data_IF_802464780918
#
_entry.id   IF_802464780918
#
_cell.length_a   1.000
_cell.length_b   1.000
_cell.length_c   1.000
_cell.angle_alpha   90.00
_cell.angle_beta   90.00
_cell.angle_gamma   90.00
#
_symmetry.space_group_name_H-M   'P 1'
#
loop_
_entity.id
_entity.type
_entity.pdbx_description
1 polymer ?
#
# COMPACT_ATOMS: atom_id res chain seq x y z
N UNK A 1 -8.39 -6.61 41.14
CA UNK A 1 -8.13 -6.26 39.82
C UNK A 1 -8.91 -5.44 38.99
N UNK A 2 -8.42 -4.05 38.63
CA UNK A 2 -9.40 -3.42 38.06
C UNK A 2 -9.14 -3.61 36.52
N UNK A 3 -10.28 -4.33 36.03
CA UNK A 3 -10.47 -4.77 34.46
C UNK A 3 -11.10 -3.26 33.73
N UNK A 4 -11.05 -3.36 32.52
CA UNK A 4 -11.08 -2.54 31.11
C UNK A 4 -11.99 -3.66 30.22
N UNK A 5 -13.27 -3.25 29.48
CA UNK A 5 -13.72 -4.40 28.70
C UNK A 5 -13.27 -3.80 27.15
N UNK A 6 -12.47 -3.92 26.76
CA UNK A 6 -12.19 -3.93 25.45
C UNK A 6 -13.84 -4.65 23.97
N UNK A 7 -14.30 -3.61 23.79
CA UNK A 7 -15.38 -4.24 22.34
C UNK A 7 -14.58 -4.62 21.11
N UNK A 8 -14.48 -5.71 20.24
CA UNK A 8 -13.61 -5.19 19.49
C UNK A 8 -14.09 -6.35 18.34
N UNK A 9 -15.49 -6.23 17.25
CA UNK A 9 -16.16 -6.85 16.53
C UNK A 9 -17.67 -7.55 17.49
N UNK A 10 -17.60 -8.76 17.15
CA UNK A 10 -18.29 -9.82 17.83
C UNK A 10 -17.28 -10.04 19.10
N UNK A 11 -16.30 -9.60 19.60
CA UNK A 11 -15.31 -10.06 20.84
C UNK A 11 -15.61 -9.15 22.00
N UNK A 12 -15.17 -9.68 23.13
CA UNK A 12 -14.73 -9.12 24.13
C UNK A 12 -13.14 -9.61 24.73
N UNK A 13 -12.72 -8.45 24.98
CA UNK A 13 -11.00 -8.54 25.62
C UNK A 13 -11.02 -8.10 27.23
N UNK A 14 -10.63 -8.62 28.20
CA UNK A 14 -10.55 -8.24 29.00
C UNK A 14 -8.78 -7.72 29.47
N UNK A 15 -8.97 -6.11 29.49
CA UNK A 15 -7.50 -5.75 29.88
C UNK A 15 -7.46 -5.35 31.32
N UNK A 16 -6.11 -5.61 32.12
CA UNK A 16 -5.33 -4.95 33.23
C UNK A 16 -5.95 -3.41 32.71
N UNK A 17 -6.61 -2.40 34.11
CA UNK A 17 -7.03 -1.02 33.72
C UNK A 17 -5.42 -0.59 34.29
N UNK A 18 -4.47 -1.24 34.56
CA UNK A 18 -3.31 -0.49 35.26
C UNK A 18 -2.20 -0.66 34.08
N UNK A 19 -2.24 -1.79 33.43
CA UNK A 19 -1.33 -1.72 32.34
C UNK A 19 -1.97 -1.07 30.98
N UNK A 20 -3.11 -1.15 31.02
CA UNK A 20 -4.04 -0.47 30.04
C UNK A 20 -3.71 1.03 30.01
N UNK A 21 -3.87 1.70 31.24
CA UNK A 21 -3.77 3.04 31.22
C UNK A 21 -2.22 3.52 31.48
N UNK A 22 -1.33 2.73 31.93
CA UNK A 22 0.14 2.89 31.16
C UNK A 22 0.44 3.22 29.95
N UNK A 23 -0.03 1.99 29.19
CA UNK A 23 -0.06 2.05 27.76
C UNK A 23 -0.46 3.12 26.73
N UNK A 24 -1.87 3.17 27.41
CA UNK A 24 -2.38 4.38 26.51
C UNK A 24 -2.92 5.62 27.40
N UNK A 25 -2.15 6.66 28.09
CA UNK A 25 -2.66 7.31 28.82
C UNK A 25 -3.37 8.89 28.21
N UNK A 26 -3.81 8.75 27.27
CA UNK A 26 -4.82 9.50 26.38
C UNK A 26 -6.19 9.11 26.53
N UNK A 27 -5.98 7.75 26.95
CA UNK A 27 -8.00 6.96 26.48
C UNK A 27 -8.45 7.40 28.18
N UNK A 28 -8.62 8.29 28.13
CA UNK A 28 -10.41 8.22 29.82
C UNK A 28 -10.90 6.90 29.92
N UNK A 29 -10.40 5.83 29.91
CA UNK A 29 -11.48 4.54 29.83
C UNK A 29 -12.10 4.40 31.51
N UNK A 30 -13.19 4.34 31.60
CA UNK A 30 -13.40 3.92 33.04
C UNK A 30 -13.63 2.71 33.38
N UNK A 31 -14.36 1.78 32.46
CA UNK A 31 -14.19 0.59 32.49
C UNK A 31 -15.23 0.02 31.59
N UNK A 32 -15.06 0.90 30.02
CA UNK A 32 -15.29 0.33 28.98
C UNK A 32 -14.54 0.67 27.38
N UNK A 33 -14.46 0.04 26.45
CA UNK A 33 -13.56 1.05 25.32
C UNK A 33 -14.66 0.31 24.16
N UNK A 34 -14.67 0.88 22.82
CA UNK A 34 -15.48 0.82 22.42
C UNK A 34 -14.12 0.77 21.01
N UNK A 35 -13.85 -0.38 20.56
CA UNK A 35 -12.42 -0.66 19.95
C UNK A 35 -12.53 -1.06 18.44
N UNK A 36 -13.86 -0.96 18.14
CA UNK A 36 -14.61 -0.56 16.43
C UNK A 36 -14.31 0.59 16.15
N UNK A 37 -14.54 1.42 17.25
CA UNK A 37 -13.70 3.12 16.75
C UNK A 37 -12.78 3.38 16.37
N UNK A 38 -11.50 2.72 17.13
CA UNK A 38 -10.17 2.75 16.96
C UNK A 38 -10.11 1.97 15.65
N UNK A 39 -10.43 0.74 15.00
CA UNK A 39 -10.56 -0.07 14.10
C UNK A 39 -10.86 0.65 12.56
N UNK A 40 -12.35 1.34 12.68
CA UNK A 40 -12.63 1.94 11.61
C UNK A 40 -11.40 3.32 11.19
N UNK A 41 -11.52 4.34 12.75
CA UNK A 41 -10.19 5.15 12.59
C UNK A 41 -8.83 5.10 11.77
N UNK A 42 -8.44 3.74 12.15
CA UNK A 42 -7.09 3.08 11.52
C UNK A 42 -7.58 2.79 9.90
N UNK A 43 -8.84 2.48 9.24
CA UNK A 43 -8.92 1.97 8.23
C UNK A 43 -9.34 3.48 7.63
N UNK A 44 -9.87 4.28 7.51
CA UNK A 44 -10.01 5.51 7.42
C UNK A 44 -8.39 5.96 7.22
N UNK A 45 -7.77 5.60 8.27
CA UNK A 45 -6.37 6.24 8.04
C UNK A 45 -5.70 6.03 7.21
N UNK A 46 -5.29 4.45 7.31
CA UNK A 46 -4.73 3.77 5.49
C UNK A 46 -5.28 3.73 4.21
N UNK A 47 -6.53 4.15 4.43
CA UNK A 47 -7.61 4.45 2.61
C UNK A 47 -6.94 3.50 1.61
N UNK A 48 -6.93 1.97 2.05
CA UNK A 48 -6.05 1.28 1.31
C UNK A 48 -4.42 1.21 1.25
N UNK A 49 -3.95 2.31 1.69
CA UNK A 49 -2.38 2.63 1.67
C UNK A 49 -1.60 0.93 2.20
N UNK A 50 -0.58 1.05 1.86
CA UNK A 50 -0.23 -0.30 2.21
C UNK A 50 -0.69 -1.74 1.43
N UNK A 51 -1.60 -2.01 1.63
CA UNK A 51 -2.67 -2.96 1.21
C UNK A 51 -3.28 -3.70 2.28
N UNK A 52 -3.08 -2.88 3.77
CA UNK A 52 -4.17 -2.96 4.71
C UNK A 52 -5.30 -3.15 4.80
N UNK A 53 -5.67 -4.03 5.30
CA UNK A 53 -7.43 -4.51 5.31
C UNK A 53 -7.88 -4.31 6.36
N UNK A 54 -9.17 -3.46 7.01
CA UNK A 54 -9.84 -3.56 8.32
C UNK A 54 -9.72 -4.60 9.23
N UNK A 55 -9.70 -6.04 8.05
CA UNK A 55 -9.43 -7.48 9.10
C UNK A 55 -8.07 -7.25 9.63
N UNK A 56 -7.39 -7.12 9.08
CA UNK A 56 -5.85 -7.32 9.61
C UNK A 56 -5.72 -5.86 10.89
N UNK A 57 -6.23 -5.11 10.89
CA UNK A 57 -5.99 -4.40 12.25
C UNK A 57 -7.06 -4.66 13.40
N UNK A 58 -8.15 -4.71 13.28
CA UNK A 58 -8.94 -5.76 13.84
C UNK A 58 -7.93 -7.21 14.60
N UNK A 59 -7.47 -7.96 13.97
CA UNK A 59 -6.71 -9.13 14.13
C UNK A 59 -5.18 -8.70 15.42
N UNK A 60 -4.46 -7.33 14.69
CA UNK A 60 -3.80 -6.87 15.24
C UNK A 60 -3.90 -6.07 16.54
N UNK A 61 -5.40 -5.51 16.93
CA UNK A 61 -5.68 -4.98 18.09
C UNK A 61 -5.96 -5.82 18.99
N UNK A 62 -6.64 -7.15 18.19
CA UNK A 62 -6.99 -8.19 19.37
C UNK A 62 -5.97 -8.68 19.77
N UNK A 63 -4.78 -9.10 19.43
CA UNK A 63 -3.41 -9.62 20.23
C UNK A 63 -3.42 -8.57 20.97
N UNK A 64 -3.26 -7.30 20.73
CA UNK A 64 -2.51 -6.00 21.11
C UNK A 64 -2.98 -6.02 22.79
N UNK A 65 -4.17 -6.30 22.38
CA UNK A 65 -5.05 -5.87 23.87
C UNK A 65 -5.29 -7.40 24.84
N UNK A 66 -5.11 -8.79 23.80
CA UNK A 66 -4.58 -9.88 24.36
C UNK A 66 -3.69 -10.17 25.30
N UNK A 67 -2.35 -9.11 24.96
CA UNK A 67 -1.30 -9.34 25.56
C UNK A 67 -1.20 -8.59 26.91
N UNK A 68 -2.30 -7.45 26.52
CA UNK A 68 -2.42 -6.50 28.17
C UNK A 68 -3.37 -7.05 28.70
N UNK A 69 -3.92 -7.92 28.56
CA UNK A 69 -4.93 -9.50 29.23
C UNK A 69 -4.65 -9.10 31.31
N UNK A 70 -5.75 -9.77 31.73
CA UNK A 70 -5.56 -9.71 32.98
C UNK A 70 -4.56 -10.93 33.79
N UNK A 71 -3.79 -11.47 33.03
CA UNK A 71 -3.12 -12.02 33.37
C UNK A 71 -1.30 -11.78 33.14
N UNK A 72 -1.13 -10.82 32.60
CA UNK A 72 -0.09 -10.07 32.33
C UNK A 72 0.17 -9.35 33.75
N UNK A 73 1.45 -10.13 34.55
CA UNK A 73 1.73 -9.96 35.66
C UNK A 73 2.27 -8.81 35.39
N UNK A 74 1.97 -7.67 36.81
CA UNK A 74 2.22 -6.54 36.59
C UNK A 74 3.32 -6.29 36.96
N UNK A 75 4.12 -5.17 36.39
CA UNK A 75 5.74 -4.67 36.90
C UNK A 75 6.25 -5.02 35.86
N UNK A 76 7.08 -3.32 35.09
CA UNK A 76 8.20 -4.02 34.71
C UNK A 76 8.75 -4.43 33.54
N UNK A 77 7.92 -4.77 32.54
CA UNK A 77 8.39 -5.11 31.12
C UNK A 77 8.02 -6.29 30.70
N UNK A 78 7.21 -7.56 31.36
CA UNK A 78 6.76 -8.73 30.71
C UNK A 78 5.91 -8.63 30.08
N UNK A 79 5.00 -7.16 29.32
CA UNK A 79 4.24 -6.91 28.06
C UNK A 79 4.82 -6.52 27.58
N UNK A 80 5.66 -5.53 27.81
CA UNK A 80 6.53 -4.71 26.40
C UNK A 80 7.76 -5.98 25.75
N UNK A 81 8.03 -7.11 26.62
CA UNK A 81 8.86 -8.25 26.48
C UNK A 81 7.73 -9.44 25.62
N UNK A 82 6.53 -9.33 25.44
CA UNK A 82 5.75 -10.55 25.38
C UNK A 82 5.07 -9.81 23.67
N UNK A 83 5.18 -8.31 23.83
CA UNK A 83 5.16 -7.77 22.51
C UNK A 83 6.03 -8.07 21.41
N UNK A 84 7.53 -7.82 21.63
CA UNK A 84 8.33 -8.21 21.11
C UNK A 84 8.67 -9.68 20.76
N UNK A 85 8.81 -10.46 21.68
CA UNK A 85 8.50 -11.73 21.69
C UNK A 85 7.49 -12.33 20.64
N UNK A 86 6.21 -12.06 20.32
CA UNK A 86 5.21 -12.47 19.42
C UNK A 86 5.64 -11.86 17.95
N UNK A 87 5.88 -10.71 17.68
CA UNK A 87 6.44 -10.15 16.91
C UNK A 87 7.71 -10.49 16.10
N UNK A 88 8.78 -10.62 17.34
CA UNK A 88 9.75 -12.01 16.50
C UNK A 88 8.81 -12.97 15.74
N UNK A 89 8.54 -14.10 16.74
CA UNK A 89 8.12 -15.57 16.62
C UNK A 89 7.09 -15.42 15.26
N UNK A 90 6.57 -14.03 14.89
CA UNK A 90 5.83 -14.33 13.24
C UNK A 90 6.60 -13.97 12.53
N UNK A 91 7.34 -12.28 12.58
CA UNK A 91 8.72 -12.76 11.73
C UNK A 91 9.62 -14.10 11.37
N UNK A 92 9.70 -14.81 12.46
CA UNK A 92 10.79 -15.99 12.30
C UNK A 92 9.76 -17.09 11.35
N UNK A 93 8.02 -17.15 11.62
CA UNK A 93 7.32 -17.82 11.27
C UNK A 93 7.08 -17.43 9.19
N UNK A 94 6.94 -16.50 9.29
CA UNK A 94 7.23 -15.74 8.12
C UNK A 94 8.49 -16.03 7.56
N UNK A 95 9.64 -15.72 7.75
CA UNK A 95 11.03 -16.37 7.40
C UNK A 95 11.05 -17.73 6.85
N UNK A 96 10.65 -18.55 7.75
CA UNK A 96 10.67 -19.78 7.40
C UNK A 96 9.83 -20.57 6.05
N UNK A 97 8.44 -20.13 6.42
CA UNK A 97 7.42 -20.46 5.67
C UNK A 97 7.69 -19.75 4.18
N UNK A 98 7.88 -18.28 4.40
CA UNK A 98 7.80 -17.40 2.87
C UNK A 98 8.96 -17.39 2.01
N UNK A 99 9.79 -18.03 2.48
CA UNK A 99 11.29 -17.48 1.46
C UNK A 99 11.11 -17.46 -0.43
N UNK A 100 9.83 -17.70 -0.91
CA UNK A 100 9.75 -17.88 -1.96
C UNK A 100 8.36 -17.39 -2.40
N UNK A 101 7.17 -16.64 -1.23
CA UNK A 101 5.93 -15.96 -1.48
C UNK A 101 6.17 -14.87 -2.28
N UNK A 102 5.11 -14.25 -2.88
CA UNK A 102 5.45 -13.23 -3.61
C UNK A 102 4.74 -12.02 -3.13
N UNK A 103 4.57 -12.44 -1.51
CA UNK A 103 3.72 -11.61 -0.18
C UNK A 103 5.09 -11.28 0.58
N UNK A 104 6.32 -11.77 0.48
CA UNK A 104 7.00 -10.97 1.51
C UNK A 104 6.68 -11.48 2.97
N UNK A 105 7.31 -10.51 3.74
CA UNK A 105 6.82 -10.15 5.45
C UNK A 105 5.39 -9.50 5.46
N UNK A 106 4.57 -9.72 4.34
CA UNK A 106 2.94 -9.03 4.50
C UNK A 106 2.60 -8.71 5.77
N UNK A 107 2.34 -9.98 7.00
CA UNK A 107 1.61 -9.85 7.78
C UNK A 107 2.26 -9.15 9.12
N UNK A 108 3.48 -9.48 9.39
CA UNK A 108 4.32 -8.85 9.96
C UNK A 108 4.32 -7.26 9.94
N UNK A 109 4.97 -7.09 8.54
CA UNK A 109 4.69 -5.90 8.02
C UNK A 109 3.69 -5.30 8.55
N UNK A 110 2.47 -5.44 7.81
CA UNK A 110 1.09 -4.56 8.50
C UNK A 110 0.95 -4.59 9.74
N UNK A 111 1.50 -5.87 10.77
CA UNK A 111 1.17 -5.44 11.95
C UNK A 111 2.20 -4.55 12.81
N UNK A 112 3.56 -4.95 12.47
CA UNK A 112 4.41 -3.54 12.76
C UNK A 112 3.48 -1.88 12.41
N UNK A 113 3.46 -1.79 10.87
CA UNK A 113 2.95 -0.63 11.09
C UNK A 113 1.41 0.06 11.78
N UNK A 114 0.66 -1.46 11.48
CA UNK A 114 -0.76 -0.30 12.44
C UNK A 114 -0.02 -0.36 14.18
N UNK A 115 0.47 -1.00 14.38
CA UNK A 115 0.95 -0.78 15.92
C UNK A 115 1.85 0.51 16.11
N UNK A 116 2.40 1.18 14.42
CA UNK A 116 3.33 2.13 14.69
C UNK A 116 2.29 3.23 14.75
N UNK A 117 1.31 3.48 13.91
CA UNK A 117 0.12 4.00 14.16
C UNK A 117 -0.72 3.82 15.57
N UNK A 118 -0.87 3.46 16.07
CA UNK A 118 -1.65 3.43 17.61
C UNK A 118 -0.36 3.88 18.65
N UNK A 119 0.90 4.17 18.58
CA UNK A 119 2.02 4.35 19.01
C UNK A 119 1.67 5.72 19.09
N UNK A 120 1.62 6.42 17.89
CA UNK A 120 1.49 7.58 17.23
C UNK A 120 0.06 8.40 17.76
N UNK A 121 -0.98 7.94 17.62
CA UNK A 121 -2.19 7.96 17.68
C UNK A 121 -2.82 8.60 19.34
N UNK A 122 -2.08 7.67 20.14
CA UNK A 122 -1.97 7.61 21.48
C UNK A 122 -0.86 8.02 22.19
N UNK A 123 0.32 8.55 21.48
CA UNK A 123 1.63 8.63 21.68
C UNK A 123 1.79 7.83 23.29
N UNK A 124 1.85 6.44 23.16
CA UNK A 124 1.97 5.82 23.61
C UNK A 124 3.84 5.10 23.53
N UNK A 125 4.43 6.00 24.64
CA UNK A 125 5.99 5.74 24.73
C UNK A 125 6.36 4.52 24.93
N UNK A 126 5.42 3.77 25.75
CA UNK A 126 6.05 1.92 26.13
C UNK A 126 5.60 1.39 25.10
N UNK A 127 5.00 1.63 24.19
CA UNK A 127 4.55 0.70 22.88
C UNK A 127 5.28 1.04 21.95
N UNK A 128 5.68 2.56 21.45
CA UNK A 128 6.86 3.30 20.90
C UNK A 128 8.52 2.32 21.03
N UNK A 129 8.73 2.64 22.37
CA UNK A 129 9.86 2.01 22.98
C UNK A 129 9.95 0.21 22.52
N UNK A 130 8.75 -0.59 22.76
CA UNK A 130 8.98 -1.61 22.66
C UNK A 130 8.82 -2.35 20.62
N UNK A 131 8.34 -1.46 19.93
CA UNK A 131 8.69 -1.71 18.91
C UNK A 131 10.15 -1.39 18.19
N UNK A 132 10.36 -0.23 18.60
CA UNK A 132 12.10 0.20 18.51
C UNK A 132 12.95 -1.01 18.96
N UNK A 133 12.75 -1.81 19.90
CA UNK A 133 13.64 -2.87 20.43
C UNK A 133 13.57 -4.07 19.36
N UNK A 134 12.10 -4.15 19.08
CA UNK A 134 11.66 -5.28 18.47
C UNK A 134 12.96 -4.53 16.56
N UNK A 135 12.57 -3.51 16.47
CA UNK A 135 13.25 -3.02 15.24
C UNK A 135 14.44 -3.17 14.88
N UNK A 136 15.55 -2.83 16.43
CA UNK A 136 16.71 -3.10 16.56
C UNK A 136 16.97 -4.60 16.23
N UNK A 137 16.24 -5.35 16.99
CA UNK A 137 16.99 -6.83 16.79
C UNK A 137 16.93 -7.58 15.37
N UNK A 138 15.28 -7.11 15.31
CA UNK A 138 14.58 -7.91 13.89
C UNK A 138 15.36 -7.18 12.29
N UNK A 139 15.91 -5.44 12.34
CA UNK A 139 16.19 -5.25 11.00
C UNK A 139 17.15 -5.91 10.32
N UNK A 140 17.52 -6.25 10.85
CA UNK A 140 19.22 -7.47 9.75
C UNK A 140 18.13 -8.35 9.31
N UNK A 141 17.32 -9.31 9.80
CA UNK A 141 16.19 -10.14 9.11
C UNK A 141 15.40 -9.88 8.20
N UNK A 142 14.76 -9.03 8.54
CA UNK A 142 14.08 -8.59 7.72
C UNK A 142 14.89 -7.54 6.21
N UNK A 143 15.72 -7.06 6.14
CA UNK A 143 16.46 -7.03 5.44
C UNK A 143 17.02 -8.17 4.45
N UNK A 144 16.86 -9.28 5.04
CA UNK A 144 17.34 -10.48 4.72
C UNK A 144 16.32 -11.49 3.62
N UNK A 145 14.76 -11.29 4.45
CA UNK A 145 13.88 -12.11 3.98
C UNK A 145 12.57 -11.23 3.07
N UNK A 146 12.59 -10.08 3.71
CA UNK A 146 11.49 -8.79 2.73
C UNK A 146 11.78 -8.66 1.69
N UNK A 147 10.71 -8.35 0.69
CA UNK A 147 11.43 -8.06 -0.62
C UNK A 147 11.36 -6.50 -0.86
N UNK A 148 12.73 -5.98 -1.48
CA UNK A 148 13.09 -4.84 -1.79
C UNK A 148 12.48 -3.59 -1.78
N UNK A 149 11.30 -4.00 -2.18
CA UNK A 149 10.07 -2.72 -2.63
C UNK A 149 9.53 -2.37 -1.31
N UNK A 150 9.21 -3.61 -0.34
CA UNK A 150 8.48 -2.67 1.19
C UNK A 150 9.22 -2.50 2.02
N UNK A 151 10.91 -2.70 1.96
CA UNK A 151 11.86 -2.31 3.26
C UNK A 151 11.83 -0.94 3.46
N UNK A 152 11.17 -0.09 2.15
CA UNK A 152 11.18 1.28 2.71
C UNK A 152 9.96 1.44 3.80
N UNK A 153 8.72 0.88 3.85
CA UNK A 153 7.45 1.05 4.47
C UNK A 153 8.20 0.84 6.40
N UNK A 154 9.26 -0.26 6.38
CA UNK A 154 9.41 -0.37 7.92
C UNK A 154 10.32 0.76 8.19
N UNK A 155 11.54 1.21 7.29
CA UNK A 155 12.15 1.88 7.69
C UNK A 155 11.33 3.54 8.23
N UNK A 156 10.44 3.94 6.98
CA UNK A 156 9.95 5.39 7.44
C UNK A 156 8.77 4.43 8.79
N UNK A 157 8.36 3.46 9.39
CA UNK A 157 7.50 3.42 10.37
C UNK A 157 8.47 3.28 11.74
N UNK A 158 9.79 3.00 11.65
CA UNK A 158 10.46 2.89 12.59
C UNK A 158 11.31 4.45 12.59
N UNK A 159 11.45 5.19 11.61
CA UNK A 159 11.81 6.38 11.68
C UNK A 159 10.78 7.17 12.68
N UNK A 160 9.20 7.38 12.21
CA UNK A 160 8.10 7.57 13.24
C UNK A 160 8.27 7.79 14.72
N UNK A 161 8.84 6.53 15.30
CA UNK A 161 8.90 6.02 16.10
C UNK A 161 9.91 6.89 17.10
N UNK A 162 11.17 6.83 16.53
CA UNK A 162 12.00 7.93 16.88
C UNK A 162 11.45 9.32 17.71
N UNK A 163 10.64 9.71 16.57
CA UNK A 163 10.30 11.58 16.73
C UNK A 163 9.27 10.84 18.23
N UNK A 164 8.70 10.04 18.30
CA UNK A 164 7.68 10.02 19.56
C UNK A 164 8.80 9.76 20.37
N UNK A 165 9.88 9.05 20.98
CA UNK A 165 10.85 9.13 22.07
C UNK A 165 11.96 10.41 22.11
N UNK A 166 11.84 10.81 21.09
CA UNK A 166 12.87 12.39 20.96
C UNK A 166 11.81 13.49 21.97
N UNK A 167 11.04 13.25 21.80
CA UNK A 167 9.44 14.68 22.18
C UNK A 167 9.35 13.94 23.82
N UNK A 168 9.51 12.49 24.02
CA UNK A 168 9.38 12.39 25.70
C UNK A 168 10.56 12.96 25.92
N UNK A 169 11.42 13.04 25.49
CA UNK A 169 13.02 13.50 26.10
C UNK A 169 13.23 14.98 26.28
N UNK A 170 12.52 15.22 25.01
CA UNK A 170 12.57 16.90 25.05
C UNK A 170 11.38 17.60 25.08
N UNK A 171 11.10 18.13 25.99
CA UNK A 171 8.83 18.50 26.18
C UNK A 171 9.00 20.07 25.62
N UNK A 172 10.48 20.81 25.64
CA UNK A 172 10.10 21.70 24.66
C UNK A 172 10.15 21.95 23.37
N UNK A 173 10.20 20.94 22.36
CA UNK A 173 9.92 20.95 21.14
C UNK A 173 8.68 21.82 20.85
N UNK A 174 8.41 21.82 19.89
CA UNK A 174 6.49 22.64 20.09
C UNK A 174 5.85 21.27 19.34
N UNK A 175 4.61 21.47 19.95
CA UNK A 175 3.54 19.77 20.45
C UNK A 175 3.45 19.38 18.72
N UNK A 176 3.30 17.88 18.57
CA UNK A 176 3.50 16.66 17.88
C UNK A 176 2.41 17.72 17.02
N UNK A 177 3.03 18.24 15.59
CA UNK A 177 2.02 18.42 14.26
C UNK A 177 1.26 17.43 13.79
N UNK A 178 -0.08 17.49 14.29
CA UNK A 178 -0.80 16.59 13.70
C UNK A 178 -0.15 15.76 12.52
N UNK A 179 0.75 14.57 12.54
CA UNK A 179 0.59 13.55 11.55
C UNK A 179 0.79 13.91 10.37
N UNK A 180 2.11 14.04 9.79
CA UNK A 180 2.57 14.12 8.29
C UNK A 180 2.15 12.77 7.67
N UNK A 181 1.69 12.66 6.72
CA UNK A 181 0.70 11.70 5.80
C UNK A 181 1.87 10.65 5.69
N UNK A 182 1.90 9.68 5.81
CA UNK A 182 2.70 8.49 5.40
C UNK A 182 2.46 8.57 3.78
N UNK A 183 4.17 8.78 3.07
CA UNK A 183 4.19 8.71 1.69
C UNK A 183 4.10 7.27 1.24
N UNK A 184 2.74 7.23 0.61
CA UNK A 184 2.26 6.07 -0.23
C UNK A 184 1.19 7.18 -0.42
N UNK A 185 0.91 7.29 -1.45
CA UNK A 185 0.13 7.75 -2.13
C UNK A 185 0.92 6.99 -3.62
N UNK A 186 -0.05 6.16 -4.20
CA UNK A 186 0.43 5.74 -5.45
C UNK A 186 1.52 6.72 -5.85
N UNK A 187 2.84 6.48 -7.00
CA UNK A 187 3.20 7.33 -7.26
C UNK A 187 2.24 7.99 -8.32
N UNK A 188 2.24 9.62 -7.92
CA UNK A 188 1.27 10.06 -9.20
C UNK A 188 2.35 9.45 -10.04
N UNK A 189 1.52 8.91 -11.26
CA UNK A 189 2.22 8.73 -12.73
C UNK A 189 2.80 10.41 -12.53
N UNK A 190 4.02 10.60 -12.26
CA UNK A 190 4.93 11.73 -12.88
C UNK A 190 5.03 11.25 -14.36
N UNK A 191 4.15 11.77 -15.33
CA UNK A 191 4.52 11.57 -16.97
C UNK A 191 5.96 12.46 -16.54
N UNK A 192 6.88 11.36 -16.75
CA UNK A 192 8.37 11.83 -17.01
C UNK A 192 8.25 12.95 -18.04
N UNK A 193 8.48 13.92 -17.76
CA UNK A 193 9.26 14.69 -19.09
C UNK A 193 10.34 14.07 -19.25
N UNK A 194 10.36 13.86 -20.53
CA UNK A 194 11.61 13.22 -20.98
C UNK A 194 12.80 13.78 -21.19
N UNK A 195 13.59 13.49 -19.82
CA UNK A 195 15.18 13.76 -19.89
C UNK A 195 15.94 12.84 -21.32
N UNK A 196 16.68 13.64 -21.55
CA UNK A 196 16.89 12.38 -22.63
C UNK A 196 19.04 12.59 -22.37
N UNK A 197 19.01 11.79 -21.61
CA UNK A 197 20.38 11.62 -20.85
C UNK A 197 21.27 10.75 -21.54
N UNK A 198 21.52 10.22 -22.34
CA UNK A 198 22.39 9.28 -23.42
C UNK A 198 23.64 10.11 -23.24
N UNK A 199 24.92 9.63 -22.96
CA UNK A 199 25.89 9.91 -23.08
C UNK A 199 27.03 9.27 -24.34
N UNK A 200 27.65 10.33 -24.96
CA UNK A 200 28.50 10.30 -26.03
C UNK A 200 29.34 11.39 -26.58
N UNK A 201 30.48 11.28 -26.47
CA UNK A 201 31.52 12.34 -26.48
C UNK A 201 31.25 12.28 -28.26
N UNK A 202 31.43 13.71 -28.97
CA UNK A 202 32.55 14.39 -29.78
C UNK A 202 31.80 15.77 -30.63
N UNK A 203 32.77 16.44 -30.69
CA UNK A 203 32.76 17.94 -31.13
C UNK A 203 32.78 18.16 -32.33
N UNK A 204 32.40 18.71 -33.17
CA UNK A 204 31.86 20.69 -33.04
C UNK A 204 30.96 21.48 -33.85
N UNK A 205 30.37 22.15 -34.01
CA UNK A 205 29.95 23.63 -34.59
C UNK A 205 30.19 23.70 -36.39
N UNK A 206 28.84 23.53 -36.73
CA UNK A 206 28.64 24.41 -38.12
C UNK A 206 27.14 25.37 -37.66
N UNK A 207 27.00 26.65 -37.84
CA UNK A 207 26.18 27.71 -37.54
C UNK A 207 25.85 27.68 -38.88
N UNK A 208 24.57 27.75 -39.11
CA UNK A 208 23.74 28.00 -40.73
C UNK A 208 22.43 28.81 -40.25
N UNK A 209 22.19 29.83 -40.78
CA UNK A 209 21.27 30.96 -41.11
C UNK A 209 20.24 30.56 -42.09
N UNK A 210 18.89 30.73 -41.86
CA UNK A 210 17.71 30.91 -42.93
C UNK A 210 17.69 29.99 -43.60
N UNK A 211 16.28 29.37 -44.14
CA UNK A 211 15.21 30.07 -44.89
C UNK A 211 14.22 29.38 -44.82
N UNK A 212 13.23 29.37 -44.74
CA UNK A 212 11.63 29.12 -45.12
C UNK A 212 10.99 28.52 -46.32
N UNK A 213 10.01 27.66 -46.33
CA UNK A 213 10.06 26.59 -47.62
C UNK A 213 10.53 25.60 -47.71
N UNK A 214 9.70 24.35 -47.53
CA UNK A 214 9.75 23.13 -47.49
C UNK A 214 8.03 22.89 -48.07
N UNK A 215 8.52 22.59 -49.48
CA UNK A 215 7.06 22.44 -50.16
C UNK A 215 7.27 20.45 -50.03
N UNK A 216 6.12 20.16 -49.85
CA UNK A 216 5.80 18.87 -50.03
C UNK A 216 5.54 18.10 -51.08
N UNK A 217 6.66 17.23 -51.84
CA UNK A 217 6.54 16.48 -52.83
C UNK A 217 6.30 14.95 -52.63
N UNK A 218 5.38 14.21 -52.36
CA UNK A 218 5.48 13.18 -52.20
C UNK A 218 5.64 12.24 -53.76
N UNK A 219 6.54 10.80 -53.52
CA UNK A 219 7.14 10.81 -55.55
C UNK A 219 5.50 9.22 -54.81
N UNK A 220 4.94 8.72 -56.03
CA UNK A 220 4.23 7.55 -56.24
C UNK A 220 4.86 6.18 -56.29
N UNK A 221 4.29 5.17 -55.59
CA UNK A 221 4.51 3.79 -54.90
C UNK A 221 5.33 3.39 -56.52
N UNK A 222 6.50 2.23 -55.98
CA UNK A 222 5.98 0.77 -55.99
C UNK A 222 6.81 -0.48 -55.02
N UNK A 223 6.87 -1.08 -54.88
CA UNK A 223 7.51 -2.98 -54.89
C UNK A 223 8.87 -2.89 -54.61
N UNK A 224 9.37 -3.15 -53.32
CA UNK A 224 9.57 -4.76 -53.58
C UNK A 224 10.34 -5.08 -51.96
N UNK A 225 9.75 -5.83 -51.18
CA UNK A 225 10.69 -7.12 -50.64
C UNK A 225 11.27 -7.21 -49.82
N UNK A 226 11.68 -8.29 -48.66
CA UNK A 226 12.00 -9.14 -47.98
C UNK A 226 12.45 -7.70 -46.29
N UNK A 227 12.63 -8.80 -45.44
CA UNK A 227 12.33 -9.82 -44.48
C UNK A 227 11.78 -9.75 -43.20
N UNK A 228 10.99 -10.52 -42.53
CA UNK A 228 10.25 -10.06 -41.39
C UNK A 228 11.62 -10.65 -40.19
N UNK A 229 11.50 -10.35 -39.05
CA UNK A 229 12.30 -10.63 -37.84
C UNK A 229 10.81 -10.92 -36.63
N UNK A 230 10.53 -12.28 -36.53
CA UNK A 230 9.97 -12.63 -35.52
C UNK A 230 10.90 -12.35 -34.30
N UNK A 231 10.26 -11.68 -33.85
CA UNK A 231 10.27 -11.99 -31.81
C UNK A 231 8.70 -11.39 -31.49
N UNK A 232 8.66 -12.26 -30.30
CA UNK A 232 7.72 -11.97 -29.33
C UNK A 232 8.34 -13.20 -28.45
N UNK A 233 9.37 -12.91 -26.79
CA UNK A 233 7.71 -12.55 -26.14
C UNK A 233 7.96 -10.88 -25.23
N UNK A 234 7.01 -11.27 -24.09
CA UNK A 234 6.87 -10.47 -23.10
C UNK A 234 6.81 -8.46 -22.96
N UNK A 235 5.95 -8.55 -22.19
CA UNK A 235 5.55 -7.01 -21.69
C UNK A 235 4.46 -6.87 -21.86
N UNK A 236 3.41 -6.76 -20.54
CA UNK A 236 2.44 -6.05 -19.79
C UNK A 236 1.75 -5.28 -20.51
N UNK A 237 0.31 -5.11 -20.27
CA UNK A 237 -0.84 -4.64 -21.21
C UNK A 237 -0.74 -3.22 -21.29
N UNK A 238 -0.91 -2.90 -22.61
CA UNK A 238 -1.09 -1.27 -22.83
C UNK A 238 -2.42 -1.16 -22.67
N UNK A 239 -3.05 0.14 -22.23
CA UNK A 239 -4.43 0.08 -21.90
C UNK A 239 -5.10 0.69 -22.90
N UNK A 240 -4.36 0.48 -24.23
CA UNK A 240 -4.70 0.20 -25.84
C UNK A 240 -6.01 -1.16 -25.79
N UNK A 241 -5.48 -2.05 -25.39
CA UNK A 241 -6.28 -3.50 -25.81
C UNK A 241 -8.04 -3.02 -25.12
N UNK A 242 -8.05 -2.13 -24.49
CA UNK A 242 -9.56 -2.21 -24.30
C UNK A 242 -10.07 -1.54 -25.07
N UNK A 243 -9.45 0.27 -25.16
CA UNK A 243 -10.21 0.96 -26.51
C UNK A 243 -9.71 -0.12 -27.88
N UNK A 244 -9.63 -1.12 -27.64
CA UNK A 244 -9.40 -1.40 -29.01
C UNK A 244 -10.90 -2.35 -29.15
N UNK A 245 -10.90 -3.21 -28.01
CA UNK A 245 -11.99 -4.05 -28.16
C UNK A 245 -13.23 -3.48 -27.74
N UNK A 246 -13.17 -2.14 -27.24
CA UNK A 246 -14.33 -1.44 -27.04
C UNK A 246 -14.91 -0.51 -28.74
N UNK A 247 -13.54 -0.56 -29.13
CA UNK A 247 -13.71 0.10 -30.72
C UNK A 247 -14.25 -1.54 -31.79
N UNK A 248 -13.49 -2.48 -31.62
CA UNK A 248 -14.45 -4.01 -32.17
C UNK A 248 -15.72 -3.79 -31.92
N UNK A 249 -16.46 -3.55 -30.79
CA UNK A 249 -17.55 -3.93 -30.09
C UNK A 249 -18.28 -3.03 -30.10
N UNK A 250 -17.86 -1.63 -30.45
CA UNK A 250 -18.65 -0.85 -31.26
C UNK A 250 -19.32 -1.09 -32.77
N UNK A 251 -17.85 -1.49 -33.37
CA UNK A 251 -18.11 -1.87 -34.82
C UNK A 251 -18.97 -3.22 -35.13
N UNK A 252 -19.23 -4.32 -34.36
CA UNK A 252 -19.76 -5.41 -34.17
C UNK A 252 -21.13 -4.71 -33.81
N UNK A 253 -21.76 -3.44 -33.12
CA UNK A 253 -22.85 -3.15 -32.62
C UNK A 253 -23.57 -3.04 -33.77
N UNK A 254 -22.40 -1.88 -34.42
CA UNK A 254 -23.43 -0.84 -35.50
C UNK A 254 -23.38 -2.08 -36.91
N UNK A 255 -22.66 -2.90 -36.87
CA UNK A 255 -22.77 -3.93 -38.20
C UNK A 255 -24.32 -4.72 -38.05
N UNK A 256 -24.49 -4.83 -36.48
CA UNK A 256 -25.90 -5.52 -36.29
C UNK A 256 -26.90 -5.04 -36.54
N UNK A 257 -26.71 -3.87 -35.81
CA UNK A 257 -28.19 -2.56 -36.29
C UNK A 257 -28.38 -2.55 -38.01
N UNK A 258 -27.27 -2.84 -38.97
CA UNK A 258 -27.36 -2.46 -39.90
C UNK A 258 -27.86 -3.90 -40.75
N UNK A 259 -27.41 -5.08 -40.09
CA UNK A 259 -27.72 -6.61 -40.75
C UNK A 259 -29.49 -6.73 -39.93
N UNK A 260 -30.00 -6.14 -38.76
CA UNK A 260 -31.62 -6.07 -38.25
C UNK A 260 -32.29 -5.34 -39.36
N UNK A 261 -31.91 -4.22 -40.05
CA UNK A 261 -32.47 -3.04 -41.00
C UNK A 261 -32.47 -3.85 -42.02
N UNK A 262 -31.75 -4.64 -42.58
CA UNK A 262 -31.77 -4.97 -43.77
C UNK A 262 -32.93 -6.54 -43.64
N UNK A 263 -32.99 -7.07 -42.46
CA UNK A 263 -33.45 -8.26 -42.30
C UNK A 263 -35.00 -7.54 -42.28
N UNK A 264 -34.89 -6.43 -41.57
CA UNK A 264 -36.65 -6.03 -41.35
C UNK A 264 -37.24 -5.89 -43.16
N UNK A 265 -35.81 -5.21 -44.21
CA UNK A 265 -36.61 -4.75 -45.20
C UNK A 265 -36.81 -6.13 -46.06
N UNK A 266 -35.95 -7.13 -46.05
CA UNK A 266 -35.93 -8.26 -46.39
C UNK A 266 -37.80 -8.89 -45.86
N UNK A 267 -38.39 -8.77 -44.91
CA UNK A 267 -39.32 -9.30 -44.20
C UNK A 267 -40.65 -8.37 -44.54
N UNK A 268 -40.58 -7.33 -45.08
CA UNK A 268 -41.44 -6.26 -45.68
C UNK A 268 -41.60 -7.05 -47.39
N UNK A 269 -40.59 -7.39 -48.12
CA UNK A 269 -40.32 -8.07 -49.37
C UNK A 269 -40.98 -9.42 -49.29
N UNK A 270 -40.97 -10.32 -48.15
CA UNK A 270 -41.59 -11.42 -48.08
C UNK A 270 -42.98 -11.82 -47.41
N UNK A 271 -43.41 -10.64 -46.82
CA UNK A 271 -44.96 -10.48 -46.52
C UNK A 271 -46.14 -9.65 -47.16
N UNK A 272 -45.21 -8.68 -48.14
CA UNK A 272 -46.20 -8.03 -49.24
C UNK A 272 -47.10 -9.03 -50.32
N UNK A 273 -48.01 -9.56 -50.06
CA UNK A 273 -48.31 -10.52 -51.64
C UNK A 273 -48.86 -9.66 -52.70
N UNK A 274 -48.12 -10.13 -53.88
CA UNK A 274 -48.67 -9.28 -54.80
C UNK A 274 -50.12 -9.75 -55.41
#
# INVERSE_FOLDING_TARGET
>A
MESIKVHLGHKQIWVDARTFRAWFPRIRAEFWIQGDVLVQRLDDHFSGRFGIKKYWIEKTLEHLFGILGPQAQHGDGGTRQRLCDRLTDQLEVECINNPWESRGLQQTRHTFIVLVCVALDFESTLLAEALLRFWATAAKRIRQCEKFEYVPDWKTAAAKLQRVEDAALNPCRPALVPYVEWPRGRPLRNLAVPCPGHRARSAPVVRHRRNAEIRLVAPPYRSSAWPLPMISPAGYPRDEYFDELNSIQHQQREINDKLDNVDGKLNYLIHCPF
#
